data_IF_908196078663
#
_entry.id   IF_908196078663
#
_cell.length_a   1.000
_cell.length_b   1.000
_cell.length_c   1.000
_cell.angle_alpha   90.00
_cell.angle_beta   90.00
_cell.angle_gamma   90.00
#
_symmetry.space_group_name_H-M   'P 1'
#
loop_
_entity.id
_entity.type
_entity.pdbx_description
1 polymer ?
#
# COMPACT_ATOMS: atom_id res chain seq x y z
N UNK A 1 10.02 84.33 -6.91
CA UNK A 1 11.10 84.44 -6.22
C UNK A 1 11.09 82.30 -5.25
N UNK A 2 11.71 81.44 -5.76
CA UNK A 2 11.88 80.56 -4.55
C UNK A 2 10.84 79.25 -4.86
N UNK A 3 11.20 78.20 -5.36
CA UNK A 3 11.84 77.16 -4.79
C UNK A 3 11.49 76.17 -5.61
N UNK A 4 12.00 74.76 -6.51
CA UNK A 4 12.12 73.98 -5.99
C UNK A 4 11.11 72.96 -5.42
N UNK A 5 10.62 71.72 -6.10
CA UNK A 5 11.39 70.18 -5.84
C UNK A 5 10.97 68.94 -6.86
N UNK A 6 11.54 68.53 -7.80
CA UNK A 6 11.35 67.04 -8.51
C UNK A 6 11.10 65.74 -7.58
N UNK A 7 9.94 65.24 -8.03
CA UNK A 7 10.04 64.03 -7.54
C UNK A 7 9.62 63.15 -8.90
N UNK A 8 10.64 61.75 -8.94
CA UNK A 8 10.08 61.11 -9.97
C UNK A 8 9.15 60.06 -9.40
N UNK A 9 8.29 59.72 -10.73
CA UNK A 9 7.59 58.64 -10.16
C UNK A 9 7.99 57.46 -11.38
N UNK A 10 8.52 56.27 -10.12
CA UNK A 10 8.97 55.09 -10.31
C UNK A 10 7.54 53.98 -11.14
N UNK A 11 8.25 53.88 -12.33
CA UNK A 11 7.26 52.97 -13.08
C UNK A 11 7.42 51.60 -12.63
N UNK A 12 6.30 50.97 -11.64
CA UNK A 12 5.91 49.41 -11.50
C UNK A 12 5.87 48.64 -12.77
N UNK A 13 6.67 48.02 -13.24
CA UNK A 13 6.32 47.20 -14.39
C UNK A 13 5.50 45.63 -13.32
N UNK A 14 4.16 45.65 -13.71
CA UNK A 14 3.57 44.28 -12.95
C UNK A 14 3.97 43.15 -14.10
N UNK A 15 4.99 42.08 -13.38
CA UNK A 15 5.28 41.37 -14.09
C UNK A 15 3.72 40.12 -14.02
N UNK A 16 2.71 39.95 -15.27
CA UNK A 16 1.94 38.59 -15.25
C UNK A 16 2.61 37.57 -14.88
N UNK A 17 2.24 36.79 -13.41
CA UNK A 17 2.86 35.69 -13.60
C UNK A 17 1.77 34.54 -14.05
N UNK A 18 1.34 34.09 -15.07
CA UNK A 18 1.11 33.20 -15.73
C UNK A 18 0.32 31.97 -14.71
N UNK A 19 -0.05 32.26 -13.72
CA UNK A 19 -0.67 30.64 -12.84
C UNK A 19 -1.23 30.11 -13.81
N UNK A 20 -0.65 29.24 -14.81
CA UNK A 20 -1.38 27.40 -15.03
C UNK A 20 -1.94 26.97 -14.05
N UNK A 21 -3.12 27.11 -13.51
CA UNK A 21 -3.72 26.18 -12.51
C UNK A 21 -3.99 24.71 -13.47
N UNK A 22 -3.16 23.82 -13.35
CA UNK A 22 -3.35 22.66 -13.98
C UNK A 22 -4.32 21.70 -12.86
N UNK A 23 -5.72 21.47 -13.07
CA UNK A 23 -6.75 21.46 -13.05
C UNK A 23 -6.14 19.84 -12.83
N UNK A 24 -5.86 18.97 -12.13
CA UNK A 24 -5.89 17.73 -11.95
C UNK A 24 -7.29 16.62 -12.29
N UNK A 25 -7.29 16.33 -13.27
CA UNK A 25 -8.85 15.74 -13.40
C UNK A 25 -8.85 14.96 -12.07
N UNK A 26 -9.89 14.69 -11.24
CA UNK A 26 -10.32 14.19 -10.40
C UNK A 26 -10.55 12.53 -10.90
N UNK A 27 -10.19 11.80 -9.75
CA UNK A 27 -10.68 10.20 -10.90
C UNK A 27 -12.15 9.92 -10.64
N UNK A 28 -12.39 9.53 -11.69
CA UNK A 28 -14.19 9.00 -12.36
C UNK A 28 -14.38 7.80 -11.55
N UNK A 29 -15.30 7.75 -10.70
CA UNK A 29 -15.28 6.26 -10.50
C UNK A 29 -16.61 5.39 -11.66
N UNK A 30 -16.55 4.72 -12.28
CA UNK A 30 -17.80 3.96 -13.40
C UNK A 30 -18.75 3.66 -12.56
N UNK A 31 -18.20 2.41 -11.34
CA UNK A 31 -19.07 2.44 -10.53
C UNK A 31 -19.59 2.83 -9.28
N UNK A 32 -20.57 2.12 -8.32
CA UNK A 32 -21.73 3.13 -7.74
C UNK A 32 -21.06 1.97 -6.07
N UNK A 33 -20.41 2.93 -5.21
CA UNK A 33 -19.78 2.18 -3.98
C UNK A 33 -21.05 2.62 -2.91
N UNK A 34 -20.93 1.04 -1.76
CA UNK A 34 -21.81 1.33 -0.52
C UNK A 34 -21.12 2.84 0.14
N UNK A 35 -22.18 2.82 1.28
CA UNK A 35 -21.44 3.90 2.52
C UNK A 35 -20.55 3.51 3.02
N UNK A 36 -19.10 4.69 3.43
CA UNK A 36 -18.46 4.36 3.89
C UNK A 36 -18.12 4.00 5.63
N UNK A 37 -17.66 3.12 6.29
CA UNK A 37 -17.27 3.03 7.42
C UNK A 37 -18.63 2.41 8.02
N UNK A 38 -19.44 1.54 7.07
CA UNK A 38 -20.94 0.39 7.35
C UNK A 38 -20.29 -0.61 6.59
N UNK A 39 -20.94 -1.33 7.32
CA UNK A 39 -20.72 -3.32 6.92
C UNK A 39 -21.24 -3.09 5.19
N UNK A 40 -20.91 -3.87 4.18
CA UNK A 40 -21.25 -3.33 2.91
C UNK A 40 -22.24 -4.37 2.71
N UNK A 41 -23.68 -4.21 1.95
CA UNK A 41 -24.68 -4.94 1.30
C UNK A 41 -23.77 -5.59 0.44
N UNK A 42 -24.25 -7.67 0.48
CA UNK A 42 -23.74 -8.51 -0.80
C UNK A 42 -24.33 -8.41 -1.37
N UNK A 43 -23.40 -8.39 -3.10
CA UNK A 43 -24.48 -8.56 -4.03
C UNK A 43 -24.63 -9.82 -4.47
N UNK A 44 -25.85 -10.07 -4.98
CA UNK A 44 -26.39 -11.84 -5.15
C UNK A 44 -25.21 -12.44 -6.17
N UNK A 45 -24.35 -11.92 -6.77
CA UNK A 45 -23.70 -12.88 -7.84
C UNK A 45 -22.17 -13.51 -6.65
N UNK A 46 -21.99 -12.65 -5.77
CA UNK A 46 -20.65 -13.23 -4.58
C UNK A 46 -21.01 -14.14 -3.24
N UNK A 47 -22.45 -14.24 -3.22
CA UNK A 47 -22.48 -15.35 -2.61
C UNK A 47 -22.72 -16.61 -2.84
N UNK A 48 -22.60 -16.58 -4.17
CA UNK A 48 -22.29 -18.08 -5.05
C UNK A 48 -20.71 -18.40 -4.89
N UNK A 49 -19.64 -17.52 -4.83
CA UNK A 49 -18.15 -17.52 -4.76
C UNK A 49 -17.94 -18.47 -3.92
N UNK A 50 -18.40 -18.97 -2.96
CA UNK A 50 -18.36 -19.52 -1.04
C UNK A 50 -19.11 -20.80 -1.78
N UNK A 51 -19.99 -20.87 -2.50
CA UNK A 51 -21.19 -21.94 -2.03
C UNK A 51 -20.77 -23.59 -1.97
N UNK A 52 -19.36 -24.00 -2.53
CA UNK A 52 -18.85 -25.12 -2.97
C UNK A 52 -17.39 -25.03 -1.75
N UNK A 53 -17.45 -23.97 -1.05
CA UNK A 53 -15.88 -24.03 0.10
C UNK A 53 -16.54 -24.60 1.45
N UNK A 54 -15.44 -25.64 1.31
CA UNK A 54 -15.55 -26.11 3.03
C UNK A 54 -15.26 -24.77 3.99
N UNK A 55 -15.99 -24.35 4.38
CA UNK A 55 -15.76 -23.64 5.39
C UNK A 55 -16.09 -24.05 7.08
N UNK A 56 -14.92 -23.92 7.75
CA UNK A 56 -14.67 -23.79 8.80
C UNK A 56 -16.08 -23.38 9.76
N UNK A 57 -16.96 -24.12 10.82
CA UNK A 57 -18.19 -23.58 11.19
C UNK A 57 -17.60 -22.82 12.72
N UNK A 58 -16.96 -21.80 12.60
CA UNK A 58 -16.91 -21.25 14.19
C UNK A 58 -17.60 -20.35 14.23
N UNK A 59 -17.86 -20.47 15.58
CA UNK A 59 -18.92 -18.70 16.14
C UNK A 59 -18.53 -17.55 15.63
N UNK A 60 -20.15 -17.26 15.66
CA UNK A 60 -19.83 -15.64 15.22
C UNK A 60 -19.47 -15.12 16.74
N UNK A 61 -18.66 -14.28 16.71
CA UNK A 61 -18.36 -13.21 18.02
C UNK A 61 -19.07 -12.34 17.82
N UNK A 62 -19.13 -11.98 19.03
CA UNK A 62 -19.68 -10.26 19.76
C UNK A 62 -18.59 -9.20 20.13
N UNK A 63 -18.89 -7.99 19.74
CA UNK A 63 -18.41 -7.19 20.40
C UNK A 63 -18.37 -6.67 21.97
N UNK A 64 -17.00 -6.55 22.79
CA UNK A 64 -17.58 -5.70 23.87
C UNK A 64 -17.54 -4.27 23.56
N UNK A 65 -18.37 -3.55 24.73
CA UNK A 65 -18.65 -1.98 25.13
C UNK A 65 -17.70 -1.37 24.71
N UNK A 66 -16.35 -1.78 24.51
CA UNK A 66 -14.68 -0.75 24.41
C UNK A 66 -14.56 -1.32 23.20
N UNK A 67 -15.77 -1.85 22.65
CA UNK A 67 -15.29 -2.42 20.72
C UNK A 67 -14.25 -3.05 20.38
N UNK A 68 -14.02 -3.68 21.00
CA UNK A 68 -12.72 -4.88 21.33
C UNK A 68 -13.82 -6.09 20.96
N UNK A 69 -12.77 -7.43 19.96
CA UNK A 69 -13.80 -8.90 20.16
C UNK A 69 -13.69 -9.47 21.32
N UNK A 70 -14.89 -9.71 21.74
CA UNK A 70 -15.09 -10.71 23.09
C UNK A 70 -15.02 -12.03 22.87
N UNK A 71 -13.61 -12.29 23.95
CA UNK A 71 -12.93 -13.42 23.80
C UNK A 71 -13.35 -14.06 25.15
N UNK A 72 -14.24 -13.60 26.11
CA UNK A 72 -14.07 -14.03 27.25
C UNK A 72 -14.77 -15.52 27.97
N UNK A 73 -15.12 -15.87 26.80
CA UNK A 73 -15.77 -17.06 26.64
C UNK A 73 -14.85 -18.25 25.93
N UNK A 74 -13.77 -17.89 25.54
CA UNK A 74 -12.94 -19.06 25.15
C UNK A 74 -12.00 -19.82 25.80
N UNK A 75 -12.17 -20.50 26.30
CA UNK A 75 -11.48 -21.70 26.83
C UNK A 75 -10.21 -22.08 25.93
N UNK A 76 -10.60 -22.88 24.85
CA UNK A 76 -9.66 -22.97 23.75
C UNK A 76 -9.61 -23.11 22.40
N UNK A 77 -8.74 -23.06 21.73
CA UNK A 77 -8.74 -22.44 20.49
C UNK A 77 -8.78 -23.15 19.17
N UNK A 78 -9.76 -24.26 18.89
CA UNK A 78 -10.20 -25.06 18.40
C UNK A 78 -9.65 -24.51 16.32
N UNK A 79 -10.18 -23.30 16.20
CA UNK A 79 -10.13 -22.84 15.22
C UNK A 79 -8.99 -21.88 14.63
N UNK A 80 -7.90 -21.68 15.59
CA UNK A 80 -7.03 -20.95 15.08
C UNK A 80 -7.07 -19.48 15.02
N UNK A 81 -7.94 -19.02 16.35
CA UNK A 81 -8.09 -17.64 16.53
C UNK A 81 -7.02 -16.42 16.60
N UNK A 82 -6.44 -15.88 15.97
CA UNK A 82 -5.50 -15.21 16.22
C UNK A 82 -5.47 -14.01 17.27
N UNK A 83 -6.64 -13.36 17.66
CA UNK A 83 -6.72 -12.48 18.69
C UNK A 83 -6.88 -13.33 20.03
N UNK A 84 -7.08 -14.73 19.84
CA UNK A 84 -6.60 -15.52 21.56
C UNK A 84 -5.66 -16.15 21.69
N UNK A 85 -4.47 -15.98 20.74
CA UNK A 85 -3.56 -17.07 21.14
C UNK A 85 -2.15 -16.53 19.68
N UNK A 86 -2.37 -16.01 19.20
CA UNK A 86 -1.80 -15.78 18.06
C UNK A 86 -1.74 -16.53 16.70
N UNK A 87 -2.45 -17.32 17.05
CA UNK A 87 -2.51 -18.79 15.80
C UNK A 87 -2.08 -18.32 14.65
N UNK A 88 -0.97 -18.62 13.86
CA UNK A 88 -0.97 -18.67 12.66
C UNK A 88 -1.55 -19.67 11.81
N UNK A 89 -1.99 -20.01 10.42
CA UNK A 89 -2.61 -20.63 9.82
C UNK A 89 -1.17 -21.19 8.69
N UNK A 90 -1.21 -21.95 7.99
CA UNK A 90 0.00 -22.18 7.19
C UNK A 90 0.07 -21.37 5.70
N UNK A 91 -1.53 -20.98 5.47
CA UNK A 91 -1.27 -20.41 4.53
C UNK A 91 -0.98 -18.89 4.48
N UNK A 92 -1.25 -18.49 5.82
CA UNK A 92 -0.83 -16.78 6.27
C UNK A 92 0.77 -16.24 6.19
N UNK A 93 0.58 -15.12 5.37
CA UNK A 93 1.63 -14.70 5.39
C UNK A 93 2.26 -13.87 7.31
N UNK A 94 2.94 -13.64 7.62
CA UNK A 94 3.17 -13.18 8.63
C UNK A 94 4.73 -12.64 8.93
N UNK A 95 5.93 -13.20 8.22
CA UNK A 95 7.11 -12.75 8.70
C UNK A 95 7.83 -12.77 7.11
N UNK A 96 9.02 -12.38 7.35
CA UNK A 96 9.50 -12.26 5.83
C UNK A 96 10.89 -13.18 6.27
N UNK A 97 12.28 -13.77 5.13
CA UNK A 97 13.17 -14.43 5.20
C UNK A 97 14.31 -13.67 6.36
N UNK A 98 14.83 -14.61 6.89
CA UNK A 98 16.05 -14.00 7.88
C UNK A 98 16.94 -12.80 6.82
N UNK A 99 16.96 -11.74 7.54
CA UNK A 99 17.48 -10.47 7.26
C UNK A 99 16.86 -9.65 6.22
N UNK A 100 15.64 -10.00 5.95
CA UNK A 100 14.38 -8.94 5.34
C UNK A 100 13.49 -8.78 6.50
N UNK A 101 13.10 -7.30 5.88
CA UNK A 101 11.51 -7.08 6.77
C UNK A 101 10.92 -6.24 6.07
N UNK A 102 9.65 -6.54 6.01
CA UNK A 102 8.64 -5.90 5.69
C UNK A 102 7.87 -4.71 6.74
N UNK A 103 8.32 -3.33 6.36
CA UNK A 103 7.75 -2.55 7.45
C UNK A 103 6.37 -2.15 6.26
N UNK A 104 5.02 -2.44 7.52
CA UNK A 104 3.70 -2.26 6.47
C UNK A 104 2.47 -1.16 6.93
N UNK A 105 1.37 -0.91 6.27
CA UNK A 105 0.81 0.43 6.69
C UNK A 105 -1.07 0.42 6.92
N UNK A 106 -1.55 0.48 7.73
CA UNK A 106 -2.76 0.02 7.48
C UNK A 106 -3.43 1.23 7.79
N UNK A 107 -5.23 1.01 7.25
CA UNK A 107 -6.18 1.93 7.57
C UNK A 107 -5.99 3.58 6.79
N UNK A 108 -4.80 3.48 5.46
CA UNK A 108 -4.88 4.45 4.64
C UNK A 108 -5.52 4.54 3.47
N UNK A 109 -5.53 4.77 2.25
CA UNK A 109 -4.97 6.84 2.56
C UNK A 109 -5.32 7.32 2.86
N UNK A 110 -4.58 8.39 3.77
CA UNK A 110 -5.60 9.55 3.93
C UNK A 110 -4.51 10.76 3.80
N UNK A 111 -5.14 11.89 4.44
CA UNK A 111 -4.44 13.49 4.09
C UNK A 111 -2.72 13.52 4.26
N UNK A 112 -2.57 12.22 4.97
CA UNK A 112 -1.28 12.42 5.73
C UNK A 112 -0.08 11.50 5.06
N UNK A 113 -0.80 10.64 4.38
CA UNK A 113 0.02 9.23 3.44
C UNK A 113 0.84 9.74 2.84
N UNK A 114 0.75 11.02 1.95
CA UNK A 114 1.82 11.89 0.88
C UNK A 114 2.99 11.98 1.55
N UNK A 115 2.94 12.24 2.83
CA UNK A 115 4.12 12.81 3.92
C UNK A 115 5.22 11.53 3.77
N UNK A 116 4.48 10.27 4.11
CA UNK A 116 5.42 9.03 4.17
C UNK A 116 5.82 8.23 2.41
N UNK A 117 4.56 8.91 1.76
CA UNK A 117 5.23 8.49 0.29
C UNK A 117 6.25 9.24 -0.18
N UNK A 118 6.46 10.35 0.10
CA UNK A 118 7.60 11.45 -0.09
C UNK A 118 8.78 10.84 0.45
N UNK A 119 8.70 10.38 2.02
CA UNK A 119 9.67 9.92 2.34
C UNK A 119 10.10 8.41 1.75
N UNK A 120 9.40 7.27 2.31
CA UNK A 120 9.61 6.03 1.16
C UNK A 120 10.50 6.27 0.02
N UNK A 121 9.93 7.30 -0.68
CA UNK A 121 10.36 7.36 -2.13
C UNK A 121 12.05 8.14 -1.97
N UNK A 122 12.31 9.12 -0.84
CA UNK A 122 13.65 9.57 -0.89
C UNK A 122 14.49 8.52 -0.55
N UNK A 123 14.01 7.38 0.34
CA UNK A 123 14.72 6.40 0.78
C UNK A 123 15.42 5.26 -0.49
N UNK A 124 14.25 5.53 -1.24
CA UNK A 124 14.24 4.17 -1.86
C UNK A 124 13.48 2.84 -1.64
N UNK A 125 12.65 2.67 -0.72
CA UNK A 125 12.02 1.77 0.06
C UNK A 125 10.28 1.85 -0.19
N UNK A 126 10.52 -0.08 -0.77
CA UNK A 126 9.04 -0.05 -1.29
C UNK A 126 7.91 -0.76 -0.20
N UNK A 127 7.29 -0.59 0.12
CA UNK A 127 6.31 -1.33 1.71
C UNK A 127 4.77 -1.94 0.17
N UNK A 128 4.17 -2.64 1.98
CA UNK A 128 2.66 -3.14 1.37
C UNK A 128 1.85 -1.97 2.34
N UNK A 129 0.99 -1.33 1.82
CA UNK A 129 -0.47 -0.80 2.28
C UNK A 129 -1.11 -1.53 2.28
N UNK A 130 -2.26 -1.59 3.38
CA UNK A 130 -3.54 -2.29 3.50
C UNK A 130 -4.61 -1.36 3.69
N UNK A 131 -4.98 -0.85 2.59
CA UNK A 131 -6.13 0.02 2.67
C UNK A 131 -7.70 -0.17 2.38
N UNK A 132 -8.32 0.40 3.38
CA UNK A 132 -9.74 0.46 4.00
C UNK A 132 -10.15 0.92 2.15
N UNK A 133 -11.76 0.14 2.02
CA UNK A 133 -12.21 0.30 1.17
C UNK A 133 -13.13 1.87 1.15
N UNK A 134 -13.28 2.36 2.25
CA UNK A 134 -13.95 3.68 2.15
C UNK A 134 -13.01 4.77 1.55
N UNK A 135 -11.63 4.62 2.16
CA UNK A 135 -10.62 5.69 2.42
C UNK A 135 -10.03 5.76 0.75
N UNK A 136 -10.05 4.41 -0.06
CA UNK A 136 -9.92 3.98 -1.37
C UNK A 136 -10.67 4.65 -2.33
N UNK A 137 -11.66 5.04 -1.89
CA UNK A 137 -13.27 5.83 -2.43
C UNK A 137 -12.50 7.47 -2.13
N UNK A 138 -12.29 7.76 -1.15
CA UNK A 138 -11.77 8.89 -0.71
C UNK A 138 -10.78 9.45 -1.20
N UNK A 139 -9.98 8.82 -1.57
CA UNK A 139 -8.62 9.40 -1.99
C UNK A 139 -7.56 8.51 -3.51
N UNK A 140 -8.57 8.31 -4.00
CA UNK A 140 -8.31 7.03 -5.53
C UNK A 140 -7.14 8.10 -6.05
N UNK A 141 -6.72 9.07 -5.68
CA UNK A 141 -5.49 9.59 -6.30
C UNK A 141 -3.86 9.04 -5.49
N UNK A 142 -4.08 8.87 -4.23
CA UNK A 142 -3.54 8.83 -3.77
C UNK A 142 -3.05 6.88 -3.75
N UNK A 143 -4.12 6.48 -3.77
CA UNK A 143 -3.70 4.87 -3.98
C UNK A 143 -3.36 4.75 -5.52
N UNK A 144 -3.63 5.39 -6.76
CA UNK A 144 -2.96 5.02 -7.86
C UNK A 144 -1.43 5.62 -7.49
N UNK A 145 -1.28 6.70 -6.67
CA UNK A 145 0.26 7.60 -6.51
C UNK A 145 0.90 6.36 -5.55
N UNK A 146 0.59 5.84 -4.80
CA UNK A 146 1.48 4.47 -4.37
C UNK A 146 1.61 3.35 -4.58
N UNK A 147 0.50 3.32 -6.07
CA UNK A 147 0.84 1.77 -6.74
C UNK A 147 1.99 2.44 -8.23
N UNK A 148 1.57 3.25 -8.28
CA UNK A 148 2.40 4.35 -9.60
C UNK A 148 4.31 3.75 -9.15
N UNK A 149 4.14 4.33 -7.71
CA UNK A 149 5.62 4.79 -7.31
C UNK A 149 6.00 3.15 -6.61
N UNK A 150 5.45 1.63 -6.93
CA UNK A 150 5.80 0.78 -6.66
C UNK A 150 5.45 -0.01 -5.64
N UNK A 151 4.67 0.44 -4.82
CA UNK A 151 4.23 0.07 -3.66
C UNK A 151 3.28 -0.96 -4.01
N UNK A 152 2.93 -2.42 -2.86
CA UNK A 152 2.29 -2.87 -3.20
C UNK A 152 0.65 -2.56 -2.46
N UNK A 153 -0.20 -2.71 -3.01
CA UNK A 153 -1.35 -2.57 -2.69
C UNK A 153 -2.35 -3.58 -2.51
N UNK A 154 -2.70 -3.81 -1.00
CA UNK A 154 -3.51 -4.68 -0.50
C UNK A 154 -5.11 -4.24 -0.06
N UNK A 155 -5.88 -5.07 0.62
CA UNK A 155 -7.04 -4.49 0.92
C UNK A 155 -6.80 -4.54 2.84
N UNK A 156 -7.81 -3.82 3.42
CA UNK A 156 -8.26 -3.97 4.75
C UNK A 156 -9.39 -3.73 4.93
N UNK A 157 -10.44 -4.51 4.40
CA UNK A 157 -11.73 -4.67 4.28
C UNK A 157 -12.16 -3.33 3.74
N UNK A 158 -13.94 -3.36 3.55
CA UNK A 158 -14.59 -2.05 2.94
C UNK A 158 -14.60 -0.99 4.23
N UNK A 159 -15.15 -0.92 4.98
CA UNK A 159 -15.17 -0.63 6.51
C UNK A 159 -14.90 -1.19 7.83
N UNK A 160 -13.90 -1.57 7.87
CA UNK A 160 -12.69 -1.85 9.09
C UNK A 160 -13.20 -2.71 10.08
N UNK A 161 -14.19 -3.73 9.68
CA UNK A 161 -14.80 -4.05 10.88
C UNK A 161 -14.55 -5.41 11.13
N UNK A 162 -14.42 -6.12 11.87
CA UNK A 162 -13.85 -6.82 12.93
C UNK A 162 -14.38 -8.25 12.38
N UNK A 163 -13.51 -9.51 11.84
CA UNK A 163 -14.00 -10.53 10.92
C UNK A 163 -14.47 -11.10 11.28
N UNK A 164 -13.95 -11.83 12.50
CA UNK A 164 -14.64 -12.61 13.40
C UNK A 164 -15.99 -12.56 13.95
N UNK A 165 -16.88 -11.23 13.86
CA UNK A 165 -17.73 -10.41 14.73
C UNK A 165 -18.94 -10.79 12.87
N UNK A 166 -18.36 -10.82 12.24
CA UNK A 166 -19.50 -10.58 10.79
C UNK A 166 -19.75 -12.47 10.31
N UNK A 167 -20.85 -12.38 9.76
CA UNK A 167 -21.46 -13.56 8.80
C UNK A 167 -20.94 -13.96 7.34
N UNK A 168 -20.74 -15.18 7.49
CA UNK A 168 -19.87 -15.40 5.97
C UNK A 168 -20.25 -14.37 4.82
N UNK A 169 -21.46 -14.21 4.97
CA UNK A 169 -21.72 -13.21 3.53
C UNK A 169 -20.84 -11.46 3.61
N UNK A 170 -21.40 -11.20 4.98
CA UNK A 170 -20.96 -10.25 5.57
C UNK A 170 -19.24 -10.34 4.91
N UNK A 171 -18.36 -11.08 5.36
CA UNK A 171 -16.95 -11.25 5.14
C UNK A 171 -16.80 -11.17 3.61
N UNK A 172 -17.55 -11.75 2.59
CA UNK A 172 -17.27 -12.04 1.77
C UNK A 172 -17.87 -10.28 0.91
N UNK A 173 -18.46 -9.39 1.26
CA UNK A 173 -19.06 -8.50 1.11
C UNK A 173 -18.05 -7.16 1.89
N UNK A 174 -17.17 -7.70 2.69
CA UNK A 174 -16.23 -6.69 2.65
C UNK A 174 -15.04 -6.54 2.22
N UNK A 175 -14.54 -7.98 1.61
CA UNK A 175 -13.58 -8.34 0.78
C UNK A 175 -13.63 -7.84 -0.36
N UNK A 176 -14.87 -8.49 -1.08
CA UNK A 176 -15.15 -7.65 -2.28
C UNK A 176 -15.55 -6.58 -2.95
N UNK A 177 -16.02 -5.82 -1.82
CA UNK A 177 -16.29 -4.52 -2.16
C UNK A 177 -14.99 -3.86 -2.46
N UNK A 178 -14.04 -4.25 -1.16
CA UNK A 178 -12.58 -3.56 -0.96
C UNK A 178 -11.42 -4.27 -2.06
N UNK A 179 -11.84 -5.34 -2.70
CA UNK A 179 -10.95 -5.70 -4.35
C UNK A 179 -11.70 -4.99 -5.22
N UNK A 180 -13.04 -4.95 -5.25
CA UNK A 180 -13.43 -4.07 -6.78
C UNK A 180 -12.89 -2.64 -6.68
N UNK A 181 -13.01 -1.66 -5.70
CA UNK A 181 -12.84 -0.41 -5.60
C UNK A 181 -11.32 0.19 -5.35
N UNK A 182 -10.63 -0.55 -5.41
CA UNK A 182 -8.97 -0.93 -5.57
C UNK A 182 -8.53 -1.22 -7.01
N UNK A 183 -8.70 -2.62 -7.71
CA UNK A 183 -9.06 -2.61 -8.85
C UNK A 183 -9.56 -1.24 -9.74
N UNK A 184 -10.43 -0.96 -9.73
CA UNK A 184 -11.13 0.24 -10.48
C UNK A 184 -10.01 1.26 -10.64
N UNK A 185 -9.05 1.80 -9.66
CA UNK A 185 -8.23 2.75 -9.56
C UNK A 185 -7.18 2.35 -9.92
N UNK A 186 -6.18 1.23 -9.85
CA UNK A 186 -5.10 0.64 -10.55
C UNK A 186 -4.83 -0.55 -11.28
N UNK A 187 -6.23 -1.12 -12.11
CA UNK A 187 -6.61 -1.80 -12.72
C UNK A 187 -6.24 -3.33 -12.16
N UNK A 188 -5.80 -3.73 -11.43
CA UNK A 188 -5.39 -5.06 -10.83
C UNK A 188 -6.14 -5.27 -9.84
N UNK A 189 -6.68 -6.57 -9.28
CA UNK A 189 -7.23 -6.88 -8.17
C UNK A 189 -5.61 -7.58 -7.26
N UNK A 190 -6.06 -6.76 -5.95
CA UNK A 190 -5.05 -6.81 -4.61
C UNK A 190 -5.35 -8.56 -4.51
N UNK A 191 -4.07 -9.51 -3.40
CA UNK A 191 -4.63 -10.78 -3.77
C UNK A 191 -4.40 -11.20 -1.96
N UNK A 192 -3.99 -9.78 -1.45
CA UNK A 192 -3.18 -9.70 0.10
C UNK A 192 -4.08 -9.03 1.20
N UNK A 193 -4.89 -9.41 1.73
CA UNK A 193 -5.64 -8.26 2.80
C UNK A 193 -5.11 -8.44 3.99
N UNK A 194 -5.30 -7.90 5.10
CA UNK A 194 -5.10 -7.56 6.62
C UNK A 194 -6.29 -7.57 7.32
N UNK A 195 -6.85 -8.91 7.84
CA UNK A 195 -7.88 -8.19 9.01
C UNK A 195 -7.72 -7.73 9.99
N UNK A 196 -8.95 -6.06 10.08
CA UNK A 196 -9.04 -5.36 11.19
C UNK A 196 -8.68 -6.06 12.28
N UNK A 197 -7.78 -5.08 13.46
CA UNK A 197 -7.84 -5.78 14.65
C UNK A 197 -7.03 -7.05 14.72
N UNK A 198 -6.37 -7.86 13.51
CA UNK A 198 -5.82 -8.78 13.80
C UNK A 198 -7.07 -9.80 13.80
N UNK A 199 -7.93 -9.79 13.61
CA UNK A 199 -9.47 -10.66 13.62
C UNK A 199 -9.55 -11.44 12.49
N UNK A 200 -8.70 -12.56 13.42
CA UNK A 200 -8.93 -14.16 12.28
C UNK A 200 -9.51 -15.15 12.55
N UNK A 201 -9.71 -16.05 12.22
CA UNK A 201 -10.23 -17.73 12.53
C UNK A 201 -10.31 -18.48 11.26
N UNK A 202 -10.02 -19.76 11.70
CA UNK A 202 -9.96 -20.83 10.35
C UNK A 202 -11.26 -20.34 9.35
N UNK A 203 -12.26 -19.72 9.85
CA UNK A 203 -13.50 -19.93 9.06
C UNK A 203 -13.42 -18.61 7.63
N UNK A 204 -12.70 -17.77 8.64
CA UNK A 204 -12.59 -16.33 7.62
C UNK A 204 -11.16 -16.51 6.87
N UNK A 205 -10.71 -17.63 7.07
CA UNK A 205 -9.71 -17.95 6.33
C UNK A 205 -9.83 -18.73 5.55
N UNK A 206 -10.87 -19.81 5.33
CA UNK A 206 -11.72 -20.50 4.52
C UNK A 206 -12.21 -19.67 3.37
N UNK A 207 -12.72 -18.71 3.65
CA UNK A 207 -13.62 -17.48 2.93
C UNK A 207 -12.31 -17.01 2.23
N UNK A 208 -11.47 -16.40 2.80
CA UNK A 208 -10.69 -15.31 2.30
C UNK A 208 -10.05 -16.45 1.35
N UNK A 209 -10.14 -17.99 1.16
CA UNK A 209 -9.23 -19.07 0.35
C UNK A 209 -9.80 -19.43 -0.82
N UNK A 210 -11.43 -19.33 -0.69
CA UNK A 210 -12.24 -19.16 -1.63
C UNK A 210 -12.36 -18.78 -2.61
N UNK A 211 -11.83 -16.84 -2.29
CA UNK A 211 -12.23 -15.64 -2.89
C UNK A 211 -11.01 -15.16 -3.62
N UNK A 212 -9.34 -16.42 -3.12
CA UNK A 212 -8.41 -16.44 -3.80
C UNK A 212 -7.55 -15.26 -3.09
N UNK A 213 -7.87 -14.99 -1.68
CA UNK A 213 -7.38 -13.81 -1.27
C UNK A 213 -6.25 -14.70 -0.23
N UNK A 214 -5.33 -13.91 0.07
CA UNK A 214 -4.34 -14.48 1.43
C UNK A 214 -3.86 -13.60 2.15
N UNK A 215 -4.33 -13.71 3.63
CA UNK A 215 -4.08 -13.13 5.10
C UNK A 215 -3.27 -13.11 5.11
N UNK A 216 -2.55 -11.35 5.49
CA UNK A 216 -1.20 -11.10 6.05
C UNK A 216 -1.15 -10.55 7.96
N UNK A 217 -0.59 -11.38 8.39
CA UNK A 217 -0.59 -11.21 9.75
C UNK A 217 0.77 -10.35 10.03
N UNK A 218 0.90 -10.13 11.49
CA UNK A 218 2.54 -9.46 11.51
C UNK A 218 3.23 -10.33 12.62
N UNK A 219 4.39 -10.06 12.64
CA UNK A 219 5.10 -10.97 13.62
C UNK A 219 5.59 -10.01 14.69
N UNK A 220 5.61 -8.08 14.30
CA UNK A 220 5.77 -6.77 15.31
C UNK A 220 5.09 -5.96 15.26
N UNK A 221 4.53 -5.24 16.23
CA UNK A 221 3.75 -4.20 16.20
C UNK A 221 4.28 -3.23 16.77
N UNK A 222 4.54 -1.83 16.16
CA UNK A 222 4.73 -0.52 16.62
C UNK A 222 4.35 0.05 17.55
N UNK A 223 2.89 -0.64 17.85
CA UNK A 223 1.88 0.00 18.64
C UNK A 223 2.04 1.89 18.94
N UNK A 224 2.15 2.26 17.32
CA UNK A 224 1.90 3.69 17.07
C UNK A 224 0.47 4.03 16.83
N UNK A 225 -0.70 3.28 17.05
CA UNK A 225 -1.99 3.31 17.33
C UNK A 225 -2.32 4.38 18.71
N UNK A 226 -1.47 3.85 19.32
CA UNK A 226 -0.95 4.46 20.92
C UNK A 226 -1.14 5.88 21.18
N UNK A 227 -0.21 6.37 19.75
CA UNK A 227 -0.39 7.66 19.89
C UNK A 227 -1.55 8.39 19.83
N UNK A 228 -2.32 7.48 19.04
CA UNK A 228 -3.86 8.37 18.80
C UNK A 228 -5.24 7.88 19.58
N UNK A 229 -5.03 7.70 20.79
CA UNK A 229 -5.64 7.13 21.65
C UNK A 229 -6.09 8.40 22.23
N UNK A 230 -7.31 9.14 22.88
CA UNK A 230 -7.88 10.25 23.72
C UNK A 230 -7.10 9.58 25.34
N UNK A 231 -6.59 10.87 25.27
CA UNK A 231 -5.70 11.13 26.48
C UNK A 231 -4.71 10.61 26.81
N UNK A 232 -3.77 9.89 25.56
CA UNK A 232 -2.72 8.93 25.55
C UNK A 232 -1.40 9.60 25.76
N UNK A 233 -0.61 8.73 26.76
CA UNK A 233 0.66 8.95 27.41
C UNK A 233 1.60 8.30 26.66
N UNK A 234 1.20 7.62 25.27
CA UNK A 234 2.70 6.86 24.29
C UNK A 234 3.78 7.53 24.58
N UNK A 235 4.62 7.08 25.00
CA UNK A 235 6.19 7.93 24.53
C UNK A 235 6.39 6.90 23.42
N UNK A 236 6.63 8.04 21.99
CA UNK A 236 7.05 7.65 21.10
C UNK A 236 7.95 7.15 20.55
N UNK A 237 9.19 7.50 21.54
CA UNK A 237 10.43 6.99 21.75
C UNK A 237 10.74 5.11 21.92
N UNK A 238 9.73 5.10 22.59
CA UNK A 238 9.38 3.22 22.71
C UNK A 238 9.26 2.66 21.28
N UNK A 239 8.56 2.94 20.54
CA UNK A 239 8.64 2.46 18.86
C UNK A 239 10.34 2.11 18.83
N UNK A 240 11.60 3.33 18.59
CA UNK A 240 12.67 3.10 18.30
C UNK A 240 13.07 2.39 18.86
N UNK A 241 13.25 2.32 20.08
CA UNK A 241 13.69 1.40 20.97
C UNK A 241 13.26 0.09 21.02
N UNK A 242 12.45 -0.34 20.87
CA UNK A 242 11.67 -1.79 20.79
C UNK A 242 12.63 -2.35 19.62
N UNK A 243 12.45 -1.21 18.33
CA UNK A 243 13.14 -1.92 17.19
C UNK A 243 14.49 -2.12 17.67
N UNK A 244 15.43 -0.99 18.46
CA UNK A 244 16.38 -1.69 18.42
C UNK A 244 16.83 -2.60 19.46
N UNK A 245 16.12 -2.50 20.30
CA UNK A 245 16.42 -4.15 21.20
C UNK A 245 16.14 -5.61 20.25
N UNK A 246 14.78 -5.23 18.95
CA UNK A 246 14.87 -6.41 18.46
C UNK A 246 15.92 -6.79 17.75
N UNK A 247 16.57 -5.97 16.73
CA UNK A 247 17.27 -5.86 15.89
C UNK A 247 18.60 -6.37 16.11
N UNK A 248 18.95 -6.33 17.48
CA UNK A 248 20.03 -6.36 18.51
C UNK A 248 19.94 -8.19 18.51
N UNK A 249 18.99 -8.33 18.93
CA UNK A 249 18.98 -9.73 19.48
C UNK A 249 18.37 -10.70 18.41
N UNK A 250 17.85 -10.54 17.83
CA UNK A 250 17.14 -11.84 16.63
C UNK A 250 17.33 -11.05 15.19
N UNK A 251 19.01 -11.16 15.12
CA UNK A 251 19.42 -11.11 13.60
C UNK A 251 19.53 -12.01 12.48
N UNK A 252 18.69 -13.55 12.99
CA UNK A 252 18.79 -14.49 12.52
C UNK A 252 16.88 -14.37 11.77
N UNK A 253 16.15 -13.12 12.50
CA UNK A 253 14.79 -13.44 12.10
C UNK A 253 14.63 -12.65 10.69
N UNK A 254 13.53 -12.77 10.43
CA UNK A 254 13.14 -11.67 9.44
C UNK A 254 11.24 -11.40 10.40
N UNK A 255 10.70 -9.88 9.70
CA UNK A 255 9.15 -10.06 10.10
C UNK A 255 8.39 -8.63 8.95
N UNK A 256 7.02 -9.23 9.67
CA UNK A 256 6.35 -7.76 9.12
C UNK A 256 5.49 -6.77 10.07
N UNK A 257 5.84 -5.66 10.25
CA UNK A 257 5.72 -4.91 11.28
C UNK A 257 3.49 -4.65 10.62
N UNK A 258 3.13 -4.04 12.41
CA UNK A 258 1.91 -3.48 12.07
C UNK A 258 2.15 -1.81 12.32
N UNK A 259 1.99 -1.22 11.54
CA UNK A 259 1.84 0.41 11.66
C UNK A 259 0.53 1.37 11.03
N UNK A 260 0.44 2.09 11.30
CA UNK A 260 -0.81 3.18 10.42
C UNK A 260 -0.26 4.53 9.61
N UNK A 261 -0.88 4.47 8.35
CA UNK A 261 -0.91 5.72 7.84
C UNK A 261 -2.17 6.75 8.13
N UNK A 262 -3.23 6.41 8.61
CA UNK A 262 -3.69 7.40 8.99
C UNK A 262 -4.18 8.49 9.56
N UNK A 263 -2.80 8.76 10.58
CA UNK A 263 -3.16 9.89 11.48
C UNK A 263 -1.40 10.70 11.43
N UNK A 264 -1.60 11.91 11.08
CA UNK A 264 -0.31 12.55 11.33
C UNK A 264 1.15 11.80 12.06
N UNK A 265 0.67 11.78 13.63
CA UNK A 265 1.49 11.22 14.49
C UNK A 265 2.22 10.05 14.21
N UNK A 266 1.14 9.13 13.51
CA UNK A 266 1.66 7.68 13.35
C UNK A 266 2.87 7.88 12.05
N UNK A 267 2.59 8.39 10.97
CA UNK A 267 3.09 9.04 10.06
C UNK A 267 4.44 9.40 10.71
N UNK A 268 4.47 10.60 11.52
CA UNK A 268 5.75 11.39 11.96
C UNK A 268 6.48 10.35 12.90
N UNK A 269 5.71 9.23 13.60
CA UNK A 269 6.97 8.31 13.97
C UNK A 269 7.31 7.78 13.24
N UNK A 270 6.47 7.03 11.76
CA UNK A 270 7.56 6.26 10.89
C UNK A 270 8.01 6.18 10.31
N UNK A 271 8.15 7.85 9.75
CA UNK A 271 9.01 8.71 9.70
C UNK A 271 10.79 8.44 10.08
N UNK A 272 10.95 8.30 11.85
CA UNK A 272 11.52 8.18 13.16
C UNK A 272 12.12 6.66 12.65
N UNK A 273 11.24 6.04 12.71
CA UNK A 273 11.64 4.14 13.23
C UNK A 273 12.02 3.55 11.56
N UNK A 274 11.16 4.17 10.44
CA UNK A 274 12.02 3.55 9.70
C UNK A 274 13.58 3.04 9.46
N UNK A 275 14.26 4.58 9.86
CA UNK A 275 16.12 4.61 9.80
C UNK A 275 16.31 3.35 10.27
N UNK A 276 15.59 3.28 11.71
CA UNK A 276 15.80 2.00 12.84
C UNK A 276 16.01 0.73 12.26
N UNK A 277 14.76 0.18 11.79
CA UNK A 277 14.60 -1.11 10.72
C UNK A 277 15.92 -1.36 9.57
N UNK A 278 16.46 -0.07 8.75
CA UNK A 278 17.16 -0.26 8.13
C UNK A 278 18.74 -0.52 8.57
N UNK A 279 19.05 -0.31 9.62
CA UNK A 279 20.33 -0.30 10.64
C UNK A 279 20.97 -2.26 10.82
N UNK A 280 19.33 -3.20 10.09
CA UNK A 280 19.08 -4.12 10.63
C UNK A 280 18.53 -5.23 9.68
N UNK A 281 17.95 -4.51 8.54
CA UNK A 281 17.15 -5.63 7.75
C UNK A 281 17.52 -4.83 6.57
N UNK A 282 17.11 -5.60 5.87
CA UNK A 282 16.76 -5.05 4.42
C UNK A 282 15.41 -4.77 4.21
N UNK A 283 14.80 -3.67 3.87
CA UNK A 283 13.67 -3.57 3.28
C UNK A 283 12.84 -3.31 2.40
N UNK A 284 11.72 -4.21 2.53
CA UNK A 284 11.10 -4.89 0.94
C UNK A 284 9.44 -5.07 1.34
N UNK A 285 8.81 -5.58 0.43
CA UNK A 285 7.60 -5.29 0.59
C UNK A 285 7.21 -7.02 0.60
N UNK A 286 5.72 -7.12 1.11
CA UNK A 286 5.23 -8.63 1.81
C UNK A 286 5.36 -9.69 1.03
N UNK A 287 4.54 -9.57 -0.14
CA UNK A 287 5.06 -9.98 -1.58
C UNK A 287 6.42 -10.50 -2.05
N UNK A 288 6.96 -9.33 -2.17
CA UNK A 288 8.98 -9.33 -2.43
C UNK A 288 9.49 -10.50 -1.73
N UNK A 289 9.26 -10.17 -0.59
CA UNK A 289 9.60 -10.69 0.67
C UNK A 289 9.47 -12.44 0.67
N UNK A 290 8.02 -12.61 0.21
CA UNK A 290 7.63 -13.91 0.57
C UNK A 290 7.46 -14.48 -0.68
N UNK A 291 8.05 -14.01 -2.27
CA UNK A 291 7.73 -14.63 -3.63
C UNK A 291 6.61 -14.94 -3.59
N UNK A 292 5.63 -14.14 -3.27
CA UNK A 292 4.24 -14.60 -3.80
C UNK A 292 3.44 -12.91 -4.28
N UNK A 293 3.22 -13.56 -5.68
CA UNK A 293 2.14 -12.37 -6.04
C UNK A 293 1.45 -11.26 -5.65
N UNK A 294 1.65 -10.28 -5.93
CA UNK A 294 0.67 -9.02 -4.59
C UNK A 294 -1.02 -8.97 -5.33
N UNK A 295 -1.10 -9.10 -6.77
CA UNK A 295 -1.97 -9.22 -7.10
C UNK A 295 -2.77 -10.64 -8.15
N UNK A 296 -3.93 -10.43 -8.63
CA UNK A 296 -4.02 -11.96 -9.11
C UNK A 296 -4.17 -12.14 -10.73
N UNK A 297 -4.02 -10.96 -10.93
CA UNK A 297 -3.73 -10.84 -12.37
C UNK A 297 -1.81 -11.04 -12.61
N UNK A 298 -1.38 -11.47 -12.04
CA UNK A 298 0.10 -11.32 -11.96
C UNK A 298 0.48 -12.82 -12.61
N UNK A 299 -0.24 -13.91 -12.54
CA UNK A 299 -0.12 -15.23 -13.13
C UNK A 299 -0.64 -15.25 -15.15
N UNK A 300 -1.44 -13.64 -15.27
CA UNK A 300 -1.86 -13.80 -16.73
C UNK A 300 -0.26 -13.41 -17.12
N UNK A 301 0.33 -14.08 -17.98
CA UNK A 301 1.13 -13.97 -19.29
C UNK A 301 0.76 -12.50 -20.10
N UNK A 302 0.25 -11.53 -19.95
CA UNK A 302 -0.46 -10.66 -20.90
C UNK A 302 1.26 -9.51 -21.45
N UNK A 303 1.67 -10.27 -22.43
CA UNK A 303 3.34 -9.28 -22.71
C UNK A 303 2.09 -8.40 -23.38
N UNK A 304 2.93 -7.23 -23.00
CA UNK A 304 2.34 -5.63 -23.35
C UNK A 304 3.41 -5.22 -24.27
N UNK A 305 3.00 -6.07 -25.10
CA UNK A 305 3.84 -5.60 -26.78
C UNK A 305 2.69 -4.01 -26.99
N UNK A 306 2.53 -2.74 -26.12
CA UNK A 306 2.35 -1.18 -26.77
C UNK A 306 3.42 -0.75 -25.98
N UNK A 307 4.82 -0.07 -26.53
CA UNK A 307 5.00 0.86 -26.10
C UNK A 307 4.99 1.67 -27.51
N UNK A 308 4.13 2.23 -27.62
CA UNK A 308 3.52 3.49 -28.84
C UNK A 308 5.04 4.45 -28.48
N UNK A 309 5.98 4.23 -29.63
CA UNK A 309 6.76 5.38 -30.15
C UNK A 309 6.34 6.99 -30.78
N UNK A 310 6.28 7.64 -29.98
CA UNK A 310 6.07 8.63 -30.70
C UNK A 310 6.65 9.13 -31.77
N UNK A 311 6.40 9.01 -33.05
CA UNK A 311 6.46 9.16 -34.62
C UNK A 311 6.97 10.28 -34.71
N UNK A 312 8.24 10.58 -35.04
CA UNK A 312 8.65 11.72 -35.43
C UNK A 312 8.51 11.83 -36.92
N UNK A 313 7.90 13.37 -37.21
CA UNK A 313 7.57 13.58 -38.24
C UNK A 313 9.00 14.50 -39.30
N UNK A 314 9.00 13.68 -40.61
CA UNK A 314 10.41 13.87 -41.40
C UNK A 314 9.65 14.01 -42.89
N UNK A 315 9.45 15.09 -43.56
CA UNK A 315 8.81 14.68 -44.89
C UNK A 315 9.91 14.67 -45.74
N UNK A 316 9.65 13.66 -46.92
CA UNK A 316 10.62 13.67 -47.84
C UNK A 316 10.65 14.57 -48.58
N UNK A 317 11.78 15.47 -49.15
CA UNK A 317 12.23 15.41 -50.77
C UNK A 317 13.15 14.74 -51.22
N UNK A 318 13.17 14.68 -52.81
CA UNK A 318 13.39 13.88 -53.95
C UNK A 318 14.19 14.08 -54.60
N UNK A 319 15.46 13.28 -54.61
CA UNK A 319 15.90 12.60 -55.82
C UNK A 319 16.90 13.45 -56.54
N UNK A 320 18.47 13.12 -57.10
CA UNK A 320 19.02 12.98 -58.28
C UNK A 320 20.77 12.97 -57.68
N UNK A 321 21.35 11.36 -58.49
CA UNK A 321 21.85 11.32 -59.00
C UNK A 321 24.02 11.82 -58.40
N UNK A 322 24.26 10.80 -58.00
CA UNK A 322 25.66 10.25 -58.86
C UNK A 322 26.83 10.89 -59.12
N UNK A 323 28.14 10.92 -59.34
CA UNK A 323 29.12 9.48 -58.37
C UNK A 323 30.20 9.60 -58.49
N UNK A 324 30.85 8.85 -57.31
CA UNK A 324 32.74 8.36 -57.43
C UNK A 324 34.00 9.43 -56.81
N UNK A 325 34.36 8.51 -55.89
CA UNK A 325 35.75 8.25 -55.80
C UNK A 325 36.25 7.98 -54.88
N UNK A 326 37.21 7.01 -54.68
CA UNK A 326 38.60 6.75 -53.56
C UNK A 326 38.16 6.74 -52.42
N UNK A 327 38.81 4.80 -52.20
CA UNK A 327 40.13 4.40 -52.04
C UNK A 327 40.47 5.05 -49.87
N UNK A 328 40.46 3.86 -48.87
CA UNK A 328 41.94 2.81 -48.81
C UNK A 328 42.08 3.08 -47.99
N UNK A 329 42.47 1.90 -46.78
CA UNK A 329 43.58 1.63 -45.70
C UNK A 329 43.73 2.74 -44.48
N UNK A 330 43.38 2.37 -43.37
CA UNK A 330 44.64 1.98 -42.95
C UNK A 330 44.52 1.36 -41.42
N UNK A 331 44.63 0.07 -40.86
CA UNK A 331 44.38 -0.75 -39.49
C UNK A 331 45.96 -0.16 -38.94
N UNK A 332 45.66 -0.66 -37.20
CA UNK A 332 46.77 -0.62 -36.33
C UNK A 332 47.33 0.57 -36.23
N UNK A 333 47.65 0.95 -34.42
CA UNK A 333 48.43 0.23 -33.73
C UNK A 333 47.94 0.40 -32.67
N UNK A 334 48.27 -0.69 -31.22
CA UNK A 334 48.35 -1.00 -30.33
C UNK A 334 49.04 0.31 -29.23
N UNK A 335 48.29 0.30 -28.07
CA UNK A 335 49.17 0.49 -26.71
C UNK A 335 49.68 1.51 -26.27
N UNK A 336 49.63 1.39 -24.90
CA UNK A 336 50.43 2.30 -23.68
C UNK A 336 50.82 3.55 -23.79
N UNK A 337 50.01 4.45 -22.78
CA UNK A 337 50.88 4.78 -21.62
C UNK A 337 50.09 4.87 -20.21
N UNK A 338 50.73 4.50 -18.83
CA UNK A 338 50.22 4.88 -17.53
C UNK A 338 49.17 5.53 -17.16
#
# INVERSE_FOLDING_TARGET
>A
MYFSTKSPFTSIAATLFCMICVAQAQFQFKDTYPTIRQIPPIKPEWRNLIANASITNAPIRTRTPDGNVDMSTVTDDPYCTWSFNRCIAKDDLYTCPTGQYAVTFDDGPSEFSPKLYDYLKSINVKTTFFMVGGQVLTHPDLVKRAYDEGHEIAMHTWSHTAMTTQSNEEIVAELKWNEQVIREVIGVSPKFFRPPFGNIDNRVRDIAKALGFIPVMWTHDTFDWGLTAPGSTFNVQWISNNITQWGQTNKTEGGVSLSHDLYNSTVDAALNYIPVFQNYYDLTAVGQCNKVAPYKESNSTTSSKDAVSPSGDESAATIMSTPSWALLLFTMILSRFL
#
